data_IF_370648233373
#
_entry.id   IF_370648233373
#
_cell.length_a   1.000
_cell.length_b   1.000
_cell.length_c   1.000
_cell.angle_alpha   90.00
_cell.angle_beta   90.00
_cell.angle_gamma   90.00
#
_symmetry.space_group_name_H-M   'P 1'
#
loop_
_entity.id
_entity.type
_entity.pdbx_description
1 polymer ?
#
# COMPACT_ATOMS: atom_id res chain seq x y z
N UNK A 1 16.64 11.71 6.66
CA UNK A 1 16.90 10.24 6.90
C UNK A 1 16.48 9.14 5.93
N UNK A 2 15.22 9.14 6.08
CA UNK A 2 13.92 8.09 5.12
C UNK A 2 14.33 9.10 3.80
N UNK A 3 14.94 9.51 3.07
CA UNK A 3 14.89 10.13 1.95
C UNK A 3 16.01 9.37 1.38
N UNK A 4 17.49 9.59 2.08
CA UNK A 4 18.81 8.43 2.06
C UNK A 4 18.40 7.15 1.56
N UNK A 5 17.84 6.40 2.73
CA UNK A 5 17.18 4.57 2.44
C UNK A 5 16.16 5.06 0.93
N UNK A 6 15.43 5.89 0.80
CA UNK A 6 14.33 5.27 -0.47
C UNK A 6 15.53 5.71 -1.71
N UNK A 7 16.55 6.78 -1.51
CA UNK A 7 17.58 7.00 -2.77
C UNK A 7 18.17 5.62 -2.96
N UNK A 8 18.50 5.09 -1.89
CA UNK A 8 19.70 4.39 -1.85
C UNK A 8 18.49 2.89 -2.64
N UNK A 9 17.49 2.28 -1.74
CA UNK A 9 16.46 1.51 -2.62
C UNK A 9 16.54 1.58 -3.86
N UNK A 10 16.43 2.67 -4.37
CA UNK A 10 15.81 3.13 -5.89
C UNK A 10 17.13 3.05 -6.54
N UNK A 11 18.21 2.89 -6.16
CA UNK A 11 19.90 2.88 -6.90
C UNK A 11 20.16 1.90 -7.01
N UNK A 12 20.50 0.94 -8.13
CA UNK A 12 20.95 0.00 -8.89
C UNK A 12 20.09 -1.13 -8.47
N UNK A 13 20.59 -2.41 -8.53
CA UNK A 13 20.43 -3.85 -7.99
C UNK A 13 20.44 -4.08 -6.58
N UNK A 14 19.04 -4.42 -6.17
CA UNK A 14 19.36 -5.08 -4.55
C UNK A 14 18.69 -6.49 -4.33
N UNK A 15 19.01 -7.19 -3.85
CA UNK A 15 18.22 -9.13 -3.67
C UNK A 15 17.21 -8.84 -2.91
N UNK A 16 16.56 -9.69 -2.73
CA UNK A 16 15.28 -9.25 -2.24
C UNK A 16 15.35 -9.67 -0.28
N UNK A 17 16.58 -10.04 -0.03
CA UNK A 17 16.74 -9.39 1.08
C UNK A 17 17.37 -8.08 1.35
N UNK A 18 18.03 -7.89 0.88
CA UNK A 18 18.95 -6.48 0.83
C UNK A 18 17.53 -5.44 0.86
N UNK A 19 16.50 -5.40 0.00
CA UNK A 19 15.39 -4.97 -0.06
C UNK A 19 14.49 -4.95 0.97
N UNK A 20 14.33 -6.16 1.91
CA UNK A 20 13.69 -6.16 2.93
C UNK A 20 14.44 -5.20 3.95
N UNK A 21 15.67 -5.67 4.04
CA UNK A 21 16.27 -4.81 5.19
C UNK A 21 16.35 -3.12 4.58
N UNK A 22 16.24 -2.69 3.52
CA UNK A 22 15.88 -0.86 3.76
C UNK A 22 15.00 -0.59 4.13
N UNK A 23 13.73 -1.59 3.36
CA UNK A 23 12.67 -1.09 3.98
C UNK A 23 12.12 -1.27 5.73
N UNK A 24 12.80 -2.65 6.10
CA UNK A 24 12.90 -2.41 7.23
C UNK A 24 13.16 -1.07 8.20
N UNK A 25 14.71 -0.33 7.55
CA UNK A 25 14.59 0.59 8.19
C UNK A 25 14.21 2.23 8.03
N UNK A 26 13.34 2.16 6.38
CA UNK A 26 12.42 2.79 6.04
C UNK A 26 11.56 3.00 7.35
N UNK A 27 10.55 1.99 7.20
CA UNK A 27 9.34 1.61 8.29
C UNK A 27 9.71 1.51 9.58
N UNK A 28 11.17 1.36 10.35
CA UNK A 28 11.27 1.35 11.44
C UNK A 28 10.95 0.22 12.16
N UNK A 29 10.85 -1.14 11.44
CA UNK A 29 10.63 -2.82 12.10
C UNK A 29 11.12 -3.55 11.49
N UNK A 30 10.95 -5.18 12.01
CA UNK A 30 11.42 -5.83 10.80
C UNK A 30 10.55 -6.40 10.21
N UNK A 31 10.90 -7.09 9.29
CA UNK A 31 9.77 -7.41 8.54
C UNK A 31 9.85 -9.17 7.79
N UNK A 32 9.34 -10.03 8.09
CA UNK A 32 9.15 -11.03 7.46
C UNK A 32 9.30 -11.57 6.24
N UNK A 33 10.28 -12.80 6.03
CA UNK A 33 10.75 -12.90 5.15
C UNK A 33 9.70 -13.38 3.71
N UNK A 34 8.61 -13.20 4.24
CA UNK A 34 7.94 -13.35 2.97
C UNK A 34 7.21 -11.78 2.40
N UNK A 35 7.47 -10.92 3.35
CA UNK A 35 7.73 -9.78 2.47
C UNK A 35 8.35 -9.48 0.97
N UNK A 36 7.98 -9.07 -0.15
CA UNK A 36 8.28 -8.74 -1.27
C UNK A 36 8.01 -7.28 -1.91
N UNK A 37 8.99 -6.62 -3.03
CA UNK A 37 8.94 -5.67 -2.87
C UNK A 37 9.66 -5.39 -4.85
N UNK A 38 8.98 -5.25 -5.51
CA UNK A 38 10.34 -4.66 -6.59
C UNK A 38 10.33 -3.12 -6.60
N UNK A 39 11.56 -2.21 -6.34
CA UNK A 39 11.25 -1.23 -7.08
C UNK A 39 11.02 -0.11 -7.89
N UNK A 40 11.29 1.15 -8.30
CA UNK A 40 11.20 1.88 -7.37
C UNK A 40 10.23 2.31 -6.26
N UNK A 41 10.64 2.56 -5.13
CA UNK A 41 9.16 2.92 -3.81
C UNK A 41 9.45 4.64 -3.13
N UNK A 42 8.52 5.07 -3.50
CA UNK A 42 8.64 6.07 -2.91
C UNK A 42 7.83 6.27 -1.71
N UNK A 43 8.59 7.31 -0.34
CA UNK A 43 7.36 7.49 0.48
C UNK A 43 7.96 8.95 1.28
N UNK A 44 7.50 9.63 1.50
CA UNK A 44 7.50 11.18 2.55
C UNK A 44 8.69 10.69 4.10
N UNK A 45 7.86 9.61 4.52
CA UNK A 45 8.41 9.60 5.90
C UNK A 45 8.24 8.58 6.64
N UNK A 46 7.99 7.24 6.19
CA UNK A 46 7.97 5.94 6.53
C UNK A 46 7.73 4.91 7.55
N UNK A 47 7.87 6.14 8.88
CA UNK A 47 7.72 5.21 9.71
C UNK A 47 6.37 5.57 10.09
N UNK A 48 5.56 5.36 9.83
CA UNK A 48 4.23 5.30 9.89
C UNK A 48 3.03 4.36 9.32
N UNK A 49 4.26 3.07 8.67
CA UNK A 49 3.74 2.44 7.94
C UNK A 49 4.20 0.78 8.24
N UNK A 50 2.70 0.01 8.30
CA UNK A 50 2.95 -1.15 9.35
C UNK A 50 2.47 -2.36 8.11
N UNK A 51 3.37 -3.29 8.02
CA UNK A 51 3.40 -4.35 7.27
C UNK A 51 3.24 -5.65 7.32
N UNK A 52 2.05 -6.69 7.25
CA UNK A 52 2.04 -7.88 7.42
C UNK A 52 2.84 -8.91 6.67
N UNK A 53 3.06 -10.40 6.91
CA UNK A 53 3.18 -11.27 6.44
C UNK A 53 2.66 -11.62 5.02
N UNK A 54 3.17 -11.89 3.70
CA UNK A 54 3.00 -12.39 2.69
C UNK A 54 2.62 -10.97 1.86
N UNK A 55 3.23 -10.12 2.41
CA UNK A 55 3.07 -8.52 1.18
C UNK A 55 3.68 -8.34 0.21
N UNK A 56 3.35 -8.06 -0.86
CA UNK A 56 3.99 -7.92 -2.28
C UNK A 56 3.43 -6.60 -2.72
N UNK A 57 4.09 -5.34 -3.32
CA UNK A 57 4.41 -4.47 -3.57
C UNK A 57 4.90 -4.21 -4.70
N UNK A 58 4.41 -3.71 -5.92
CA UNK A 58 4.97 -3.82 -6.95
C UNK A 58 5.69 -2.65 -7.35
N UNK A 59 6.28 -2.08 -8.59
CA UNK A 59 6.85 -1.39 -8.94
C UNK A 59 6.07 -0.11 -8.63
N UNK A 60 7.02 1.12 -8.38
CA UNK A 60 6.17 2.61 -8.98
C UNK A 60 5.13 2.81 -8.03
N UNK A 61 5.28 2.29 -6.69
CA UNK A 61 4.10 3.08 -5.62
C UNK A 61 4.84 4.09 -4.57
N UNK A 62 3.51 4.68 -4.54
CA UNK A 62 4.11 5.72 -3.26
C UNK A 62 3.63 5.96 -2.15
N UNK A 63 3.93 5.69 -0.66
CA UNK A 63 3.25 6.13 0.30
C UNK A 63 3.40 6.89 1.47
N UNK A 64 2.43 8.06 1.19
CA UNK A 64 2.29 9.09 1.99
C UNK A 64 1.77 9.04 3.53
N UNK A 65 2.15 8.24 4.48
CA UNK A 65 2.00 7.61 5.78
C UNK A 65 1.79 8.50 6.79
N UNK A 66 2.25 9.79 6.85
CA UNK A 66 2.24 10.74 8.01
C UNK A 66 0.82 10.44 8.67
N UNK A 67 -0.18 10.49 8.30
CA UNK A 67 -1.49 9.55 8.67
C UNK A 67 -1.82 8.31 8.96
N UNK A 68 -0.65 7.14 8.66
CA UNK A 68 -0.65 5.82 9.07
C UNK A 68 -0.95 5.11 7.75
N UNK A 69 -0.65 4.00 7.42
CA UNK A 69 -0.66 3.12 6.82
C UNK A 69 -0.74 1.49 6.88
N UNK A 70 -1.45 0.91 7.28
CA UNK A 70 -1.41 -0.90 7.68
C UNK A 70 -2.18 -1.39 6.37
N UNK A 71 -1.11 -2.30 5.98
CA UNK A 71 -0.97 -3.07 5.16
C UNK A 71 -1.33 -4.80 5.87
N UNK A 72 -2.13 -5.43 5.74
CA UNK A 72 -2.22 -6.48 6.52
C UNK A 72 -2.02 -7.72 5.80
N UNK A 73 -1.94 -9.07 6.60
CA UNK A 73 -1.00 -10.17 5.58
C UNK A 73 -1.87 -10.59 4.34
N UNK A 74 -1.33 -10.58 3.38
CA UNK A 74 -1.63 -11.07 2.28
C UNK A 74 -1.92 -10.03 1.52
N UNK A 75 -1.46 -8.89 1.62
CA UNK A 75 -1.80 -7.63 0.83
C UNK A 75 -1.38 -8.01 -0.42
N UNK A 76 -1.54 -7.62 -2.11
CA UNK A 76 -1.26 -7.24 -2.80
C UNK A 76 -1.45 -5.87 -3.70
N UNK A 77 -0.59 -5.47 -3.98
CA UNK A 77 -0.45 -3.99 -3.98
C UNK A 77 0.45 -3.71 -5.83
N UNK A 78 -0.60 -3.41 -6.75
CA UNK A 78 0.27 -3.89 -7.91
C UNK A 78 0.90 -2.07 -8.42
N UNK A 79 1.16 -1.74 -9.95
CA UNK A 79 2.11 -1.20 -9.87
C UNK A 79 1.44 0.45 -10.12
N UNK A 80 2.30 1.27 -9.68
CA UNK A 80 1.73 2.71 -9.64
C UNK A 80 0.81 3.14 -8.70
N UNK A 81 0.31 2.19 -7.64
CA UNK A 81 -0.65 2.72 -6.32
C UNK A 81 -0.28 3.48 -5.47
N UNK A 82 -0.57 4.67 -5.16
CA UNK A 82 -0.91 5.66 -4.84
C UNK A 82 -1.35 5.57 -3.16
N UNK A 83 -1.33 5.25 -1.58
CA UNK A 83 -1.84 5.72 -0.82
C UNK A 83 -1.25 6.75 -0.25
N UNK A 84 -2.69 7.52 -0.08
CA UNK A 84 -2.27 9.36 0.26
C UNK A 84 -3.37 9.14 1.74
N UNK A 85 -2.58 9.67 2.79
CA UNK A 85 -3.01 9.70 4.04
C UNK A 85 -3.08 11.13 4.66
N UNK A 86 -2.66 11.75 3.67
CA UNK A 86 -2.35 13.44 4.26
C UNK A 86 -2.85 14.48 3.12
N UNK A 87 -3.97 15.80 3.34
CA UNK A 87 -4.75 16.19 3.16
C UNK A 87 -3.99 17.85 3.41
N UNK A 88 -3.22 18.49 2.17
CA UNK A 88 -2.94 20.00 2.21
C UNK A 88 -1.94 19.95 4.24
N UNK A 89 -1.62 18.94 4.46
CA UNK A 89 -0.93 19.03 5.75
C UNK A 89 -2.09 19.76 6.93
N UNK A 90 -3.20 19.76 6.87
CA UNK A 90 -4.21 19.71 7.99
C UNK A 90 -4.94 18.76 7.75
N UNK A 91 -5.35 17.40 7.70
CA UNK A 91 -5.78 16.61 7.72
C UNK A 91 -4.99 15.39 7.30
N UNK A 92 -5.08 14.60 8.57
CA UNK A 92 -4.00 13.00 8.27
C UNK A 92 -5.10 11.95 8.95
N UNK A 93 -5.53 11.26 8.10
CA UNK A 93 -5.86 10.28 8.49
C UNK A 93 -5.74 8.74 8.11
N UNK A 94 -5.63 7.80 8.91
CA UNK A 94 -5.13 6.03 8.66
C UNK A 94 -5.71 5.41 7.28
N UNK A 95 -5.10 4.92 6.53
CA UNK A 95 -5.59 4.01 5.29
C UNK A 95 -4.91 2.47 6.27
N UNK A 96 -6.13 1.73 6.02
CA UNK A 96 -6.01 0.22 6.59
C UNK A 96 -6.50 -0.36 5.34
N UNK A 97 -5.56 -1.51 5.02
CA UNK A 97 -5.64 -2.33 4.00
C UNK A 97 -5.86 -3.86 4.60
N UNK A 98 -7.14 -4.71 4.43
CA UNK A 98 -7.37 -5.57 4.87
C UNK A 98 -6.77 -6.79 4.65
N UNK A 99 -6.74 -7.47 5.11
CA UNK A 99 -6.38 -8.90 4.64
C UNK A 99 -6.55 -9.37 3.57
N UNK A 100 -5.55 -9.84 2.57
CA UNK A 100 -5.95 -10.39 1.40
C UNK A 100 -6.22 -9.92 0.43
N UNK A 101 -6.51 -8.50 0.50
CA UNK A 101 -7.10 -7.32 -0.21
C UNK A 101 -6.20 -7.48 -1.89
N UNK A 102 -6.82 -7.15 -3.13
CA UNK A 102 -5.41 -6.78 -3.67
C UNK A 102 -5.63 -5.38 -4.40
N UNK A 103 -4.99 -4.56 -4.62
CA UNK A 103 -5.27 -3.24 -5.56
C UNK A 103 -4.63 -3.24 -6.66
N UNK A 104 -5.17 -2.77 -7.33
CA UNK A 104 -4.81 -3.20 -8.78
C UNK A 104 -4.40 -1.76 -8.97
N UNK A 105 -3.21 -2.21 -10.31
CA UNK A 105 -2.74 -1.12 -11.07
C UNK A 105 -3.09 0.74 -11.02
N UNK A 106 -2.63 1.68 -10.63
CA UNK A 106 -2.26 2.96 -10.50
C UNK A 106 -3.81 3.14 -9.60
N UNK A 107 -4.32 2.55 -8.76
CA UNK A 107 -5.12 2.95 -7.97
C UNK A 107 -4.24 3.92 -7.08
N UNK A 108 -5.78 4.76 -6.93
CA UNK A 108 -5.71 5.84 -5.51
C UNK A 108 -6.56 5.68 -4.34
N UNK A 109 -6.08 5.44 -3.53
CA UNK A 109 -6.67 5.19 -2.01
C UNK A 109 -6.07 6.46 -0.62
N UNK A 110 -7.71 7.33 -0.87
CA UNK A 110 -7.21 8.55 -0.11
C UNK A 110 -7.36 8.26 1.71
N UNK A 111 -7.01 9.47 2.00
CA UNK A 111 -7.48 9.82 3.41
C UNK A 111 -8.41 8.86 3.86
N UNK A 112 -8.52 8.09 5.32
CA UNK A 112 -9.36 7.65 6.26
C UNK A 112 -10.15 6.30 5.71
N UNK A 113 -9.58 5.76 4.75
CA UNK A 113 -10.34 4.30 3.34
C UNK A 113 -10.07 3.17 4.51
N UNK A 114 -10.44 2.56 4.96
CA UNK A 114 -10.51 1.03 5.29
C UNK A 114 -10.92 -0.41 4.36
N UNK A 115 -10.16 -0.52 3.66
CA UNK A 115 -10.82 -1.66 2.41
C UNK A 115 -10.33 -2.67 3.43
N UNK A 116 -11.74 -3.74 3.38
CA UNK A 116 -12.08 -5.20 3.63
C UNK A 116 -11.60 -5.67 3.39
N UNK A 117 -11.21 -7.09 4.34
CA UNK A 117 -10.53 -7.98 3.63
C UNK A 117 -10.92 -9.16 2.56
N UNK A 118 -10.40 -9.73 1.55
CA UNK A 118 -10.23 -10.05 0.69
C UNK A 118 -10.80 -9.21 -1.20
N UNK A 119 -11.39 -8.11 -0.56
CA UNK A 119 -11.53 -6.73 -1.41
C UNK A 119 -10.86 -6.68 -2.60
N UNK A 120 -11.17 -6.22 -3.62
CA UNK A 120 -10.57 -5.82 -5.38
C UNK A 120 -10.70 -4.41 -5.43
N UNK A 121 -9.78 -3.83 -5.67
CA UNK A 121 -10.02 -2.28 -6.49
C UNK A 121 -9.37 -2.37 -7.62
N UNK A 122 -10.08 -2.01 -8.14
CA UNK A 122 -9.92 -2.09 -10.12
C UNK A 122 -8.55 -1.39 -10.20
N UNK A 123 -8.02 -1.61 -11.39
CA UNK A 123 -6.98 -0.63 -11.98
C UNK A 123 -7.39 0.64 -12.40
N UNK A 124 -6.55 1.64 -12.03
CA UNK A 124 -7.13 2.91 -12.22
C UNK A 124 -8.23 3.74 -10.93
N UNK A 125 -8.52 3.18 -10.15
CA UNK A 125 -9.35 3.37 -9.12
C UNK A 125 -8.99 4.45 -8.27
N UNK A 126 -10.71 5.69 -7.92
CA UNK A 126 -10.16 6.22 -6.99
C UNK A 126 -10.74 5.69 -5.98
N UNK A 127 -10.54 5.99 -5.02
CA UNK A 127 -11.08 5.06 -3.69
C UNK A 127 -11.34 6.30 -2.70
N UNK A 128 -12.64 6.72 -2.66
CA UNK A 128 -12.79 7.71 -1.73
C UNK A 128 -13.39 7.44 -0.36
N UNK A 129 -14.44 6.16 -0.46
CA UNK A 129 -15.00 5.55 0.67
C UNK A 129 -14.58 4.69 1.33
N UNK A 130 -14.88 3.73 2.54
CA UNK A 130 -14.22 2.69 2.92
C UNK A 130 -15.30 1.22 1.94
N UNK A 131 -14.10 0.70 1.79
CA UNK A 131 -14.99 -0.64 0.84
C UNK A 131 -15.04 -2.05 1.96
N UNK A 132 -16.18 -2.17 1.36
CA UNK A 132 -16.63 -3.73 1.99
C UNK A 132 -15.94 -4.95 1.89
N UNK A 133 -15.84 -6.01 2.91
CA UNK A 133 -15.23 -7.10 2.59
C UNK A 133 -15.64 -8.19 1.47
N UNK A 134 -14.29 -8.50 0.37
CA UNK A 134 -15.19 -9.82 -0.19
C UNK A 134 -15.89 -8.66 -1.36
N UNK A 135 -15.81 -7.66 -1.47
CA UNK A 135 -16.43 -6.66 -3.01
C UNK A 135 -15.09 -6.46 -3.69
N UNK A 136 -15.92 -6.18 -4.72
CA UNK A 136 -15.00 -5.14 -6.23
C UNK A 136 -15.25 -4.34 -6.50
N UNK A 137 -14.81 -2.77 -6.47
CA UNK A 137 -14.75 -1.86 -6.65
C UNK A 137 -13.95 -1.20 -7.46
N UNK A 138 -14.54 0.06 -8.39
CA UNK A 138 -13.49 0.15 -9.64
C UNK A 138 -14.18 1.81 -9.84
N UNK A 139 -13.81 2.18 -10.75
CA UNK A 139 -13.91 3.76 -11.25
C UNK A 139 -13.38 4.89 -10.48
N UNK A 140 -14.17 6.12 -10.57
CA UNK A 140 -13.55 7.21 -9.97
C UNK A 140 -14.84 8.37 -9.99
N UNK A 141 -15.49 8.29 -9.22
CA UNK A 141 -14.89 7.66 -7.32
C UNK A 141 -15.51 6.39 -7.66
N UNK A 142 -14.56 5.30 -6.95
CA UNK A 142 -14.61 3.63 -7.01
C UNK A 142 -16.00 3.70 -6.44
N UNK A 143 -16.84 2.12 -7.31
CA UNK A 143 -17.80 2.21 -6.84
C UNK A 143 -18.06 0.54 -6.64
N UNK A 144 -18.97 -0.07 -6.19
CA UNK A 144 -19.16 -1.29 -6.04
C UNK A 144 -19.49 -1.82 -7.51
N UNK A 145 -19.45 -3.04 -7.54
CA UNK A 145 -19.15 -3.68 -8.93
C UNK A 145 -19.73 -4.41 -8.70
N UNK A 146 -19.34 -5.53 -7.82
CA UNK A 146 -20.19 -7.02 -7.28
C UNK A 146 -19.92 -7.25 -6.19
N UNK A 147 -19.82 -8.54 -5.73
CA UNK A 147 -19.48 -8.97 -4.25
C UNK A 147 -18.44 -10.57 -4.98
N UNK A 148 -17.26 -11.01 -4.65
CA UNK A 148 -16.61 -11.91 -5.13
C UNK A 148 -17.75 -12.95 -4.78
N UNK A 149 -17.74 -13.65 -5.08
CA UNK A 149 -18.57 -15.05 -4.70
C UNK A 149 -17.12 -15.96 -4.45
N UNK A 150 -16.92 -16.72 -3.06
CA UNK A 150 -16.33 -17.68 -2.26
C UNK A 150 -17.06 -19.08 -2.69
N UNK A 151 -16.53 -20.36 -3.70
CA UNK A 151 -17.21 -21.27 -3.68
C UNK A 151 -16.70 -22.11 -2.34
#
# INVERSE_FOLDING_TARGET
KTMKLVAQLNSGYHTPEEIRDLLGRIWGQPLDESVRMFPPFYTNFGKFTRVGRGVFINFGCTFLDRGGITLEDGVFIGPGVLLVTVRRNVYAKPIVVGHGVWIGAGAVILPGVTIGEHAVVGAGAIVTKDVPAGVIVAGNPARIVRSIKTE
#
